data_IF_202369939834
#
_entry.id   IF_202369939834
#
_cell.length_a   1.000
_cell.length_b   1.000
_cell.length_c   1.000
_cell.angle_alpha   90.00
_cell.angle_beta   90.00
_cell.angle_gamma   90.00
#
_symmetry.space_group_name_H-M   'P 1'
#
loop_
_entity.id
_entity.type
_entity.pdbx_description
1 polymer ?
#
# COMPACT_ATOMS: atom_id res chain seq x y z
N UNK A 1 -42.68 -37.32 18.48
CA UNK A 1 -41.62 -37.15 17.77
C UNK A 1 -41.43 -35.80 17.64
N UNK A 2 -40.75 -34.66 18.41
CA UNK A 2 -40.89 -33.66 17.67
C UNK A 2 -39.72 -33.09 17.81
N UNK A 3 -39.18 -33.00 16.05
CA UNK A 3 -37.75 -33.29 15.72
C UNK A 3 -37.58 -31.79 15.68
N UNK A 4 -36.66 -31.16 16.69
CA UNK A 4 -35.57 -30.20 16.86
C UNK A 4 -35.48 -29.47 15.77
N UNK A 5 -36.17 -28.63 15.44
CA UNK A 5 -35.72 -27.41 13.80
C UNK A 5 -34.65 -26.18 14.73
N UNK A 6 -34.46 -26.26 15.92
CA UNK A 6 -33.33 -25.10 16.27
C UNK A 6 -32.14 -25.33 16.24
N UNK A 7 -31.34 -26.20 16.35
CA UNK A 7 -29.94 -26.79 15.31
C UNK A 7 -29.33 -26.33 14.15
N UNK A 8 -30.63 -25.96 13.11
CA UNK A 8 -30.16 -25.49 11.72
C UNK A 8 -29.79 -24.01 11.73
N UNK A 9 -30.96 -23.62 12.27
CA UNK A 9 -30.85 -22.05 12.16
C UNK A 9 -29.89 -21.09 13.27
N UNK A 10 -29.66 -21.88 14.25
CA UNK A 10 -28.53 -21.44 14.75
C UNK A 10 -26.78 -21.65 14.37
N UNK A 11 -27.27 -22.67 13.56
CA UNK A 11 -25.46 -22.81 12.66
C UNK A 11 -25.71 -21.89 11.44
N UNK A 12 -26.95 -21.36 11.24
CA UNK A 12 -26.88 -20.33 10.30
C UNK A 12 -26.45 -19.01 10.02
N UNK A 13 -27.20 -18.47 11.61
CA UNK A 13 -26.58 -17.19 12.08
C UNK A 13 -25.32 -16.94 12.49
N UNK A 14 -24.97 -18.73 13.44
CA UNK A 14 -23.12 -18.24 13.88
C UNK A 14 -22.54 -18.32 12.18
N UNK A 15 -22.40 -18.84 11.47
CA UNK A 15 -22.09 -17.95 10.15
C UNK A 15 -22.18 -17.50 9.65
N UNK A 16 -22.95 -16.90 9.42
CA UNK A 16 -23.38 -15.28 9.16
C UNK A 16 -22.63 -14.18 9.92
N UNK A 17 -22.36 -14.28 11.20
CA UNK A 17 -21.77 -13.71 12.23
C UNK A 17 -20.35 -14.23 12.00
N UNK A 18 -19.53 -15.23 11.80
CA UNK A 18 -18.18 -15.05 11.45
C UNK A 18 -18.15 -14.61 10.25
N UNK A 19 -19.24 -14.70 8.74
CA UNK A 19 -18.97 -14.33 7.42
C UNK A 19 -18.50 -12.56 7.69
N UNK A 20 -19.97 -11.88 8.56
CA UNK A 20 -19.90 -10.56 8.87
C UNK A 20 -18.62 -10.11 10.03
N UNK A 21 -18.06 -10.75 10.52
CA UNK A 21 -16.71 -10.24 11.29
C UNK A 21 -15.37 -10.72 10.30
N UNK A 22 -15.34 -11.71 9.37
CA UNK A 22 -14.30 -11.74 8.34
C UNK A 22 -14.69 -10.53 7.67
N UNK A 23 -15.41 -10.14 7.05
CA UNK A 23 -15.69 -8.84 6.67
C UNK A 23 -15.20 -7.44 6.77
N UNK A 24 -15.15 -7.39 8.14
CA UNK A 24 -14.51 -6.19 9.40
C UNK A 24 -13.13 -5.67 9.25
N UNK A 25 -12.28 -7.04 8.69
CA UNK A 25 -11.10 -6.82 8.24
C UNK A 25 -10.50 -6.39 7.04
N UNK A 26 -11.30 -5.72 6.24
CA UNK A 26 -10.85 -5.26 5.20
C UNK A 26 -9.75 -4.00 5.57
N UNK A 27 -8.50 -3.95 4.88
CA UNK A 27 -7.87 -2.88 4.46
C UNK A 27 -8.78 -1.73 3.83
N UNK A 28 -8.93 -0.54 4.30
CA UNK A 28 -9.98 0.22 3.58
C UNK A 28 -8.34 0.45 2.61
N UNK A 29 -8.53 0.11 1.23
CA UNK A 29 -7.95 0.74 0.50
C UNK A 29 -8.91 1.31 -0.40
N UNK A 30 -8.28 3.12 -0.32
CA UNK A 30 -8.99 4.08 -1.41
C UNK A 30 -8.20 4.25 -2.43
N UNK A 31 -8.92 3.84 -3.80
CA UNK A 31 -8.20 4.65 -5.11
C UNK A 31 -8.81 5.69 -6.19
N UNK A 32 -8.05 6.33 -6.43
CA UNK A 32 -8.57 7.38 -7.14
C UNK A 32 -7.96 7.59 -8.21
N UNK A 33 -8.53 7.25 -9.35
CA UNK A 33 -7.20 6.93 -11.04
C UNK A 33 -7.87 7.72 -12.00
N UNK A 34 -7.10 8.39 -12.63
CA UNK A 34 -7.34 8.89 -14.39
C UNK A 34 -6.74 8.13 -14.74
N UNK A 35 -7.38 8.34 -15.87
CA UNK A 35 -6.42 7.71 -17.62
C UNK A 35 -6.97 8.42 -18.76
N UNK A 36 -5.85 8.98 -19.59
CA UNK A 36 -6.61 9.53 -20.44
C UNK A 36 -7.03 8.38 -21.83
N UNK A 37 -7.90 8.16 -22.34
CA UNK A 37 -8.61 6.72 -23.12
C UNK A 37 -7.94 7.11 -24.36
N UNK A 38 -7.49 8.38 -24.92
CA UNK A 38 -6.83 8.16 -26.75
C UNK A 38 -5.46 8.36 -26.51
N UNK A 39 -5.04 8.29 -25.36
CA UNK A 39 -3.07 8.21 -25.29
C UNK A 39 -2.94 6.49 -25.66
N UNK A 40 -1.66 6.11 -26.17
CA UNK A 40 -1.12 5.11 -26.42
C UNK A 40 0.07 5.14 -25.95
N UNK A 41 -0.57 4.63 -24.68
CA UNK A 41 0.40 4.03 -23.36
C UNK A 41 1.46 2.56 -24.47
N UNK A 42 0.82 1.78 -25.24
CA UNK A 42 1.73 1.08 -25.77
C UNK A 42 2.97 1.27 -27.09
N UNK A 43 3.13 2.79 -26.91
CA UNK A 43 4.05 3.78 -27.57
C UNK A 43 5.20 3.51 -26.86
N UNK A 44 5.12 3.78 -25.19
CA UNK A 44 5.77 3.96 -24.22
C UNK A 44 7.68 2.90 -24.09
N UNK A 45 8.80 3.44 -24.19
CA UNK A 45 9.86 2.18 -24.19
C UNK A 45 10.35 3.20 -23.02
N UNK A 46 10.30 4.65 -22.92
CA UNK A 46 11.63 5.16 -22.05
C UNK A 46 10.50 5.83 -20.83
N UNK A 47 10.66 5.82 -19.50
CA UNK A 47 10.35 6.40 -18.27
C UNK A 47 11.15 6.68 -17.77
N UNK A 48 11.19 8.09 -17.66
CA UNK A 48 11.86 9.01 -16.73
C UNK A 48 11.32 8.91 -15.11
N UNK A 49 12.08 8.72 -14.01
CA UNK A 49 11.56 8.71 -12.85
C UNK A 49 11.82 9.27 -12.34
N UNK A 50 11.11 10.47 -12.02
CA UNK A 50 11.92 11.39 -10.78
C UNK A 50 11.70 10.65 -9.08
N UNK A 51 12.57 11.39 -8.29
CA UNK A 51 12.74 11.45 -7.24
C UNK A 51 11.23 11.54 -6.12
N UNK A 52 10.96 10.46 -5.38
CA UNK A 52 9.72 10.61 -4.70
C UNK A 52 9.47 11.94 -3.51
N UNK A 53 8.79 12.87 -3.81
CA UNK A 53 8.74 13.81 -2.85
C UNK A 53 7.82 13.22 -1.71
N UNK A 54 8.72 13.73 -0.51
CA UNK A 54 8.12 13.57 0.83
C UNK A 54 7.98 14.69 1.63
N UNK A 55 8.04 15.96 0.61
CA UNK A 55 8.01 17.60 1.60
C UNK A 55 6.51 17.80 2.07
N UNK A 56 5.55 16.84 2.12
CA UNK A 56 4.06 16.85 3.31
C UNK A 56 4.51 15.94 4.17
N UNK A 57 5.73 15.34 4.37
CA UNK A 57 5.44 14.42 5.59
C UNK A 57 6.43 14.44 6.26
N UNK A 58 6.89 13.88 7.79
CA UNK A 58 8.02 14.54 8.44
C UNK A 58 8.82 13.27 7.89
N UNK A 59 8.83 12.97 6.99
CA UNK A 59 9.82 11.74 6.42
C UNK A 59 11.24 12.43 6.05
N UNK A 60 12.41 12.29 7.00
CA UNK A 60 13.93 12.71 6.53
C UNK A 60 15.22 11.69 6.48
N UNK A 61 15.92 12.65 5.91
CA UNK A 61 16.79 11.79 6.44
C UNK A 61 17.49 10.26 5.70
N UNK A 62 17.77 9.39 6.47
CA UNK A 62 17.54 7.76 5.98
C UNK A 62 16.59 7.01 5.68
N UNK A 63 15.37 7.31 6.29
CA UNK A 63 14.22 6.93 6.13
C UNK A 63 13.39 7.27 4.72
N UNK A 64 13.80 8.33 4.22
CA UNK A 64 13.44 9.39 3.08
C UNK A 64 14.58 8.33 2.14
N UNK A 65 15.59 8.34 2.15
CA UNK A 65 16.33 7.82 1.07
C UNK A 65 16.09 6.31 1.19
N UNK A 66 15.55 5.50 2.33
CA UNK A 66 15.25 3.83 2.25
C UNK A 66 13.97 3.80 1.85
N UNK A 67 12.70 4.52 1.52
CA UNK A 67 11.57 4.66 1.18
C UNK A 67 11.79 5.05 -0.33
N UNK A 68 12.98 6.22 -0.71
CA UNK A 68 12.78 6.94 -2.13
C UNK A 68 13.39 5.53 -2.76
N UNK A 69 14.49 4.99 -2.26
CA UNK A 69 15.37 3.59 -2.95
C UNK A 69 14.16 2.34 -3.45
N UNK A 70 13.42 2.40 -2.48
CA UNK A 70 12.08 1.30 -2.61
C UNK A 70 11.50 1.55 -3.41
N UNK A 71 10.99 2.64 -3.88
CA UNK A 71 10.13 3.44 -5.03
C UNK A 71 10.88 3.04 -6.10
N UNK A 72 12.30 3.25 -6.65
CA UNK A 72 13.13 3.23 -7.28
C UNK A 72 12.72 1.34 -7.59
N UNK A 73 12.83 0.68 -6.57
CA UNK A 73 13.57 -0.56 -6.75
C UNK A 73 12.40 -1.31 -7.45
N UNK A 74 10.94 -0.78 -6.79
CA UNK A 74 9.59 -1.62 -7.36
C UNK A 74 9.38 -1.13 -9.01
N UNK A 75 10.06 -0.08 -9.33
CA UNK A 75 9.75 0.07 -10.28
C UNK A 75 10.45 -0.82 -11.57
N UNK A 76 11.97 -0.77 -10.97
CA UNK A 76 12.30 -2.12 -11.53
C UNK A 76 12.18 -3.63 -11.34
N UNK A 77 11.27 -3.77 -10.23
CA UNK A 77 10.92 -5.27 -10.17
C UNK A 77 9.67 -5.52 -11.05
N UNK A 78 8.85 -4.81 -11.34
CA UNK A 78 7.73 -4.69 -12.27
C UNK A 78 8.41 -4.14 -13.30
N UNK A 79 9.43 -3.87 -14.15
CA UNK A 79 9.68 -4.38 -15.19
C UNK A 79 9.30 -2.80 -16.44
N UNK A 80 9.48 -1.75 -15.61
CA UNK A 80 9.29 -0.55 -16.20
C UNK A 80 10.53 -0.16 -16.74
N UNK A 81 10.49 0.35 -17.84
CA UNK A 81 11.96 0.94 -18.46
C UNK A 81 12.56 2.34 -18.12
N UNK A 82 12.98 2.24 -16.48
CA UNK A 82 13.03 3.23 -16.06
C UNK A 82 14.66 3.86 -16.71
N UNK A 83 14.63 5.47 -16.94
CA UNK A 83 15.80 6.28 -16.95
C UNK A 83 15.87 6.98 -15.41
N UNK A 84 17.07 7.22 -14.65
CA UNK A 84 17.01 8.51 -14.50
C UNK A 84 17.47 9.45 -14.34
N UNK A 85 17.09 10.95 -13.56
CA UNK A 85 17.17 11.94 -13.87
C UNK A 85 19.01 12.27 -14.34
N UNK A 86 19.70 11.73 -13.97
CA UNK A 86 21.13 12.22 -13.60
C UNK A 86 21.52 10.98 -14.74
N UNK A 87 21.03 10.46 -15.45
CA UNK A 87 21.15 9.83 -16.55
C UNK A 87 21.33 10.24 -17.54
N UNK A 88 19.82 10.80 -17.95
CA UNK A 88 18.99 11.90 -18.79
C UNK A 88 20.19 12.81 -18.79
N UNK A 89 20.69 13.68 -17.49
CA UNK A 89 21.05 14.67 -17.55
C UNK A 89 22.94 15.31 -18.01
N UNK A 90 23.23 13.68 -18.04
CA UNK A 90 24.53 13.45 -18.46
C UNK A 90 24.62 13.12 -19.94
N UNK A 91 23.15 12.38 -20.27
CA UNK A 91 23.39 12.09 -21.86
C UNK A 91 23.22 13.42 -22.55
N UNK A 92 22.23 14.60 -22.28
CA UNK A 92 21.95 15.80 -22.55
C UNK A 92 23.21 16.44 -22.51
N UNK A 93 24.26 16.96 -21.54
CA UNK A 93 25.33 17.22 -21.18
C UNK A 93 26.35 17.29 -22.29
N UNK A 94 26.08 15.52 -22.54
CA UNK A 94 27.17 14.95 -23.80
C UNK A 94 26.96 15.95 -25.01
N UNK A 95 25.61 15.36 -25.37
CA UNK A 95 24.82 16.26 -26.44
C UNK A 95 24.96 17.42 -26.94
N UNK A 96 25.03 18.11 -25.98
CA UNK A 96 25.07 19.58 -25.72
C UNK A 96 26.76 20.04 -25.76
N UNK A 97 27.09 19.52 -25.54
CA UNK A 97 28.75 19.71 -25.35
C UNK A 97 28.57 20.61 -23.56
N UNK A 98 28.12 20.54 -23.26
CA UNK A 98 27.89 21.94 -21.61
C UNK A 98 27.19 20.66 -20.35
N UNK A 99 27.93 20.92 -19.74
CA UNK A 99 27.61 20.41 -18.21
C UNK A 99 26.77 21.01 -17.70
N UNK A 100 25.32 20.09 -17.80
CA UNK A 100 24.13 20.55 -17.33
C UNK A 100 23.92 20.35 -15.80
N UNK A 101 25.06 19.74 -15.27
CA UNK A 101 25.15 19.51 -13.53
C UNK A 101 25.88 20.94 -12.99
N UNK A 102 26.47 21.52 -13.52
CA UNK A 102 27.08 23.11 -13.41
C UNK A 102 26.02 23.69 -13.85
N UNK A 103 25.34 23.75 -14.31
CA UNK A 103 24.53 24.84 -15.06
C UNK A 103 23.15 24.74 -14.21
N UNK A 104 22.70 23.85 -13.97
CA UNK A 104 21.58 23.37 -12.37
C UNK A 104 21.90 24.56 -11.43
N UNK A 105 23.40 24.63 -11.04
CA UNK A 105 23.92 25.23 -9.77
C UNK A 105 24.09 26.44 -10.19
N UNK A 106 24.18 27.20 -11.04
CA UNK A 106 24.48 28.31 -11.36
C UNK A 106 23.36 29.01 -11.92
N UNK A 107 22.06 28.34 -13.01
CA UNK A 107 21.09 29.28 -13.56
C UNK A 107 20.54 28.01 -13.55
N UNK A 108 19.46 27.82 -12.82
CA UNK A 108 18.42 26.87 -12.84
C UNK A 108 17.69 27.38 -13.70
N UNK A 109 17.16 28.29 -14.07
CA UNK A 109 15.94 28.57 -15.28
C UNK A 109 16.64 27.90 -16.53
N UNK A 110 18.25 28.27 -17.09
CA UNK A 110 18.74 28.11 -17.94
C UNK A 110 18.93 26.49 -18.29
N UNK A 111 18.96 25.80 -16.92
CA UNK A 111 18.84 24.24 -16.83
C UNK A 111 17.70 23.77 -17.04
N UNK A 112 16.71 24.29 -16.63
CA UNK A 112 15.30 23.79 -16.97
C UNK A 112 15.00 24.12 -17.99
N UNK A 113 15.11 25.43 -19.18
CA UNK A 113 15.12 25.61 -20.20
C UNK A 113 15.61 24.30 -21.54
N UNK A 114 16.36 24.04 -20.96
CA UNK A 114 17.48 23.22 -22.11
C UNK A 114 16.61 21.70 -21.77
N UNK A 115 16.27 21.46 -20.25
CA UNK A 115 16.24 20.34 -20.04
C UNK A 115 14.76 19.67 -20.50
N UNK A 116 13.25 20.49 -20.28
CA UNK A 116 12.25 20.40 -20.93
C UNK A 116 12.13 20.50 -22.05
N UNK A 117 12.87 21.08 -23.08
CA UNK A 117 12.98 21.44 -24.75
C UNK A 117 13.67 19.96 -24.85
N UNK A 118 14.54 19.28 -24.30
CA UNK A 118 15.04 18.18 -24.96
C UNK A 118 14.75 16.79 -24.24
N UNK A 119 13.79 16.77 -23.48
CA UNK A 119 13.29 15.87 -22.40
C UNK A 119 13.02 14.57 -23.32
N UNK A 120 11.79 15.09 -24.06
CA UNK A 120 11.84 14.34 -25.16
C UNK A 120 12.77 13.40 -26.33
N UNK A 121 13.84 13.46 -26.18
CA UNK A 121 14.75 13.16 -26.93
C UNK A 121 14.97 11.77 -26.12
N UNK A 122 15.21 11.81 -24.73
CA UNK A 122 15.48 10.61 -24.09
C UNK A 122 14.27 10.28 -22.96
N UNK A 123 13.10 10.63 -22.99
CA UNK A 123 12.18 9.86 -22.15
C UNK A 123 10.69 9.92 -23.17
N UNK A 124 9.99 8.93 -22.97
CA UNK A 124 8.76 9.12 -23.81
C UNK A 124 7.48 9.66 -22.67
N UNK A 125 7.59 9.71 -21.64
CA UNK A 125 7.33 10.03 -20.25
C UNK A 125 7.76 10.51 -18.93
N UNK A 126 7.46 10.93 -18.27
CA UNK A 126 7.86 10.87 -16.94
C UNK A 126 6.64 10.62 -15.43
N UNK A 127 7.40 10.12 -14.83
CA UNK A 127 6.74 9.89 -13.93
C UNK A 127 7.19 10.63 -12.27
N UNK A 128 6.11 11.33 -11.82
CA UNK A 128 6.07 12.00 -10.39
C UNK A 128 5.80 11.36 -9.34
N UNK A 129 6.07 11.56 -8.18
CA UNK A 129 5.40 10.81 -6.62
C UNK A 129 5.13 11.79 -5.67
N UNK A 130 4.28 11.64 -4.86
CA UNK A 130 4.13 12.35 -3.62
C UNK A 130 3.84 11.84 -2.66
N UNK A 131 4.03 11.52 -1.21
CA UNK A 131 3.82 11.12 -0.29
C UNK A 131 3.02 12.37 0.17
N UNK A 132 1.65 12.70 0.21
CA UNK A 132 0.94 12.94 0.77
C UNK A 132 0.60 13.02 2.52
N UNK A 133 0.76 11.56 3.01
CA UNK A 133 0.54 11.22 4.52
C UNK A 133 1.35 10.11 4.72
N UNK A 134 1.92 10.17 5.66
CA UNK A 134 2.46 9.08 6.54
C UNK A 134 2.50 8.92 7.91
N UNK A 135 1.85 8.63 8.57
CA UNK A 135 1.28 8.58 10.01
C UNK A 135 1.03 7.79 10.75
N UNK A 136 1.42 7.61 11.43
CA UNK A 136 1.46 6.06 12.81
C UNK A 136 0.71 6.78 14.08
N UNK A 137 -0.48 5.93 14.28
CA UNK A 137 -1.45 6.73 15.37
C UNK A 137 -1.59 5.49 16.10
N UNK A 138 -1.70 5.84 17.34
CA UNK A 138 -1.76 4.75 18.45
C UNK A 138 -3.21 4.85 18.94
N UNK A 139 -4.01 3.93 18.93
CA UNK A 139 -4.88 3.44 18.95
C UNK A 139 -5.45 2.79 20.14
N UNK A 140 -5.85 3.09 21.51
CA UNK A 140 -6.14 2.31 22.70
C UNK A 140 -7.52 1.69 22.68
N UNK A 141 -6.77 0.06 23.02
CA UNK A 141 -8.36 -0.49 23.24
C UNK A 141 -8.82 -1.08 24.60
N UNK A 142 -10.14 -0.68 25.03
CA UNK A 142 -10.29 -0.51 26.59
C UNK A 142 -10.15 -2.27 26.94
N UNK A 143 -10.05 -2.64 27.94
CA UNK A 143 -10.14 -3.81 28.86
C UNK A 143 -11.93 -4.41 28.09
N UNK A 144 -11.82 -5.73 28.13
CA UNK A 144 -13.45 -6.24 27.74
C UNK A 144 -13.29 -7.55 28.31
N UNK A 145 -14.60 -8.22 27.84
CA UNK A 145 -14.56 -9.70 28.75
C UNK A 145 -15.44 -10.30 27.45
N UNK A 146 -15.07 -11.68 26.91
CA UNK A 146 -15.98 -12.21 26.08
C UNK A 146 -16.04 -13.60 27.02
N UNK A 147 -17.20 -14.42 26.80
CA UNK A 147 -17.51 -15.79 27.40
C UNK A 147 -17.59 -16.92 26.31
N UNK A 148 -16.17 -17.67 26.68
CA UNK A 148 -16.10 -19.21 25.80
C UNK A 148 -16.31 -19.95 26.49
N UNK A 149 -16.72 -21.07 25.74
CA UNK A 149 -17.25 -22.27 26.01
C UNK A 149 -16.03 -23.27 25.84
N UNK A 150 -15.76 -23.97 27.10
CA UNK A 150 -14.86 -24.76 27.56
C UNK A 150 -15.28 -26.16 27.79
N UNK A 151 -14.57 -27.58 27.10
CA UNK A 151 -14.59 -28.89 27.36
C UNK A 151 -14.33 -28.99 28.52
N UNK A 152 -14.75 -29.64 29.79
CA UNK A 152 -14.12 -30.06 30.88
C UNK A 152 -14.33 -31.41 30.93
N UNK A 153 -13.17 -32.29 31.80
CA UNK A 153 -14.27 -33.87 32.26
C UNK A 153 -14.34 -33.53 33.77
N UNK A 154 -15.70 -33.92 33.90
CA UNK A 154 -15.97 -34.16 35.00
C UNK A 154 -15.95 -35.90 35.00
N UNK A 155 -16.05 -36.20 36.23
CA UNK A 155 -15.94 -37.60 37.05
C UNK A 155 -17.61 -37.84 37.94
N UNK A 156 -18.68 -38.55 37.05
CA UNK A 156 -19.69 -38.64 37.36
C UNK A 156 -19.91 -39.99 37.15
N UNK A 157 -21.11 -40.35 38.66
CA UNK A 157 -21.09 -41.86 38.72
C UNK A 157 -22.22 -42.44 37.97
N UNK A 158 -21.96 -43.65 37.19
CA UNK A 158 -23.01 -44.37 36.50
C UNK A 158 -24.14 -45.06 37.69
N UNK A 159 -24.86 -45.54 36.90
CA UNK A 159 -26.22 -46.19 37.33
C UNK A 159 -25.76 -47.62 37.90
N UNK A 160 -24.08 -48.02 37.76
CA UNK A 160 -23.70 -49.16 38.95
C UNK A 160 -23.32 -48.61 39.75
N UNK A 161 -22.42 -47.13 40.08
CA UNK A 161 -21.97 -46.84 41.27
C UNK A 161 -20.55 -46.66 40.68
N UNK A 162 -19.88 -46.51 39.39
CA UNK A 162 -18.84 -46.39 38.92
C UNK A 162 -18.21 -45.44 38.85
N UNK A 163 -17.37 -44.54 38.92
CA UNK A 163 -16.95 -43.14 38.09
C UNK A 163 -16.41 -43.40 36.67
N UNK A 164 -17.42 -42.83 35.96
CA UNK A 164 -16.74 -42.39 34.46
C UNK A 164 -16.16 -41.00 34.63
N UNK A 165 -15.53 -40.55 33.68
CA UNK A 165 -15.63 -39.18 33.16
C UNK A 165 -16.43 -38.79 31.97
N UNK A 166 -16.80 -37.79 32.03
CA UNK A 166 -17.74 -37.53 31.28
C UNK A 166 -17.41 -35.79 30.49
N UNK A 167 -17.52 -35.69 29.50
CA UNK A 167 -16.86 -33.92 29.07
C UNK A 167 -18.17 -33.32 29.02
N UNK A 168 -17.77 -32.17 29.69
CA UNK A 168 -19.11 -31.32 29.77
C UNK A 168 -18.60 -30.11 28.99
N UNK A 169 -19.72 -29.01 29.04
CA UNK A 169 -19.32 -28.22 28.64
C UNK A 169 -19.36 -26.96 29.70
N UNK A 170 -18.68 -26.23 29.88
CA UNK A 170 -18.90 -24.80 30.72
C UNK A 170 -18.51 -23.52 29.88
N UNK A 171 -19.26 -22.61 30.37
CA UNK A 171 -18.83 -20.88 29.70
C UNK A 171 -18.33 -20.47 30.78
N UNK A 172 -17.19 -19.91 30.42
CA UNK A 172 -15.86 -19.35 31.10
C UNK A 172 -15.71 -17.87 30.91
N UNK A 173 -16.08 -16.41 31.68
CA UNK A 173 -15.33 -15.47 31.03
C UNK A 173 -13.61 -15.32 31.16
N UNK A 174 -13.59 -14.33 30.21
CA UNK A 174 -12.28 -14.36 29.42
C UNK A 174 -12.24 -12.65 29.52
N UNK A 175 -11.11 -12.28 30.27
CA UNK A 175 -10.65 -11.21 29.96
C UNK A 175 -9.54 -10.90 29.59
N UNK A 176 -9.73 -9.75 28.72
CA UNK A 176 -9.07 -9.38 27.46
C UNK A 176 -8.72 -7.91 28.32
N UNK A 177 -7.10 -7.66 28.58
CA UNK A 177 -7.05 -6.44 29.18
C UNK A 177 -6.95 -5.06 28.24
N UNK A 178 -6.77 -4.30 28.59
CA UNK A 178 -6.49 -2.92 27.75
C UNK A 178 -4.88 -3.48 27.33
N UNK A 179 -5.37 -2.57 25.90
CA UNK A 179 -3.73 -2.64 25.33
C UNK A 179 -4.09 -1.59 24.39
N UNK A 180 -2.60 -1.31 23.61
CA UNK A 180 -2.39 -0.21 22.40
C UNK A 180 -2.74 -0.94 20.77
N UNK A 181 -2.78 -0.86 20.64
CA UNK A 181 -2.57 -0.85 18.66
C UNK A 181 -1.85 0.31 17.86
N UNK A 182 -0.97 0.19 17.32
CA UNK A 182 -0.70 0.74 16.59
C UNK A 182 -1.16 1.15 14.71
N UNK A 183 -1.94 2.10 14.31
CA UNK A 183 -2.17 1.79 12.89
C UNK A 183 -1.49 3.09 11.99
N UNK A 184 -1.19 2.56 10.97
CA UNK A 184 -0.21 3.47 9.90
C UNK A 184 -1.17 4.03 8.95
N UNK A 185 -1.18 4.85 8.55
CA UNK A 185 -1.95 5.76 7.44
C UNK A 185 -1.02 5.91 6.52
N UNK A 186 -0.92 5.83 5.17
CA UNK A 186 -0.46 6.06 3.87
C UNK A 186 -1.24 6.64 2.77
N UNK A 187 -0.89 7.84 2.29
CA UNK A 187 -1.39 8.67 1.06
C UNK A 187 -0.50 8.81 0.03
N UNK A 188 -0.73 8.38 -0.82
CA UNK A 188 0.33 8.56 -1.68
C UNK A 188 -0.27 8.81 -3.27
N UNK A 189 0.37 9.70 -4.07
CA UNK A 189 -0.15 10.03 -5.64
C UNK A 189 1.18 9.86 -6.49
N UNK A 190 0.63 9.32 -7.89
CA UNK A 190 1.53 9.13 -8.49
C UNK A 190 0.92 9.94 -9.99
N UNK A 191 1.69 10.98 -10.80
CA UNK A 191 1.43 10.93 -11.99
C UNK A 191 2.46 10.82 -13.31
N UNK A 192 1.81 10.58 -14.02
CA UNK A 192 2.82 10.00 -15.25
C UNK A 192 2.31 11.42 -16.80
N UNK A 193 3.20 11.96 -17.09
CA UNK A 193 3.21 12.79 -17.73
C UNK A 193 3.96 12.42 -19.04
N UNK A 194 3.41 13.10 -20.17
CA UNK A 194 3.57 13.05 -21.58
C UNK A 194 5.04 13.97 -21.56
N UNK A 195 6.27 13.44 -22.39
CA UNK A 195 7.69 13.82 -22.18
C UNK A 195 7.66 14.73 -23.38
N UNK A 196 6.43 15.32 -24.12
CA UNK A 196 6.31 15.95 -25.41
C UNK A 196 5.21 16.86 -24.82
N UNK A 197 4.59 17.14 -24.15
CA UNK A 197 3.63 18.00 -24.04
C UNK A 197 3.34 18.23 -23.08
N UNK A 198 3.96 17.89 -21.74
CA UNK A 198 3.83 17.74 -20.36
C UNK A 198 2.43 17.70 -19.79
N UNK A 199 1.42 17.06 -20.45
CA UNK A 199 0.21 16.65 -19.89
C UNK A 199 -0.05 15.59 -19.26
N UNK A 200 -0.91 15.60 -18.44
CA UNK A 200 -1.31 14.28 -17.79
C UNK A 200 -1.96 13.19 -18.33
N UNK A 201 -1.14 12.29 -18.52
CA UNK A 201 -1.83 11.04 -19.31
C UNK A 201 -2.33 9.56 -18.51
N UNK A 202 -1.60 9.82 -16.91
CA UNK A 202 -2.06 8.79 -15.98
C UNK A 202 -1.80 9.64 -14.70
N UNK A 203 -2.56 9.41 -13.97
CA UNK A 203 -2.70 9.87 -12.43
C UNK A 203 -3.72 8.44 -11.75
N UNK A 204 -2.83 8.40 -10.49
CA UNK A 204 -3.41 7.67 -9.06
C UNK A 204 -3.15 8.09 -7.47
N UNK A 205 -4.04 8.37 -7.43
CA UNK A 205 -4.19 8.34 -5.53
C UNK A 205 -4.58 7.15 -4.84
N UNK A 206 -3.53 6.63 -4.01
CA UNK A 206 -4.16 5.61 -3.24
C UNK A 206 -4.01 6.19 -1.80
N UNK A 207 -4.74 5.66 -1.05
CA UNK A 207 -4.73 5.34 0.64
C UNK A 207 -4.89 4.18 0.97
N UNK A 208 -4.56 4.06 2.05
CA UNK A 208 -4.39 2.63 3.02
C UNK A 208 -4.37 3.43 4.26
N UNK A 209 -4.68 2.08 4.93
CA UNK A 209 -4.59 1.83 6.54
C UNK A 209 -4.35 0.69 6.97
N UNK A 210 -3.67 0.31 8.18
CA UNK A 210 -3.40 -0.59 8.27
C UNK A 210 -3.08 -1.09 10.23
N UNK A 211 -3.68 -2.12 10.49
CA UNK A 211 -3.18 -2.14 11.94
C UNK A 211 -1.97 -2.93 12.32
N UNK A 212 -0.76 -2.40 13.06
CA UNK A 212 0.62 -3.12 13.29
C UNK A 212 1.33 -3.21 12.51
N UNK A 213 1.39 -2.63 11.64
CA UNK A 213 1.81 -2.09 10.20
C UNK A 213 3.46 -0.94 10.58
N UNK A 214 4.38 -1.47 10.39
CA UNK A 214 5.53 -0.40 10.24
C UNK A 214 5.55 0.55 9.04
N UNK A 215 4.47 0.38 8.37
CA UNK A 215 4.47 1.55 6.79
C UNK A 215 5.46 1.26 5.73
N UNK A 216 6.85 0.56 6.19
CA UNK A 216 7.26 0.27 4.83
C UNK A 216 7.09 -0.94 4.03
N UNK A 217 6.67 -1.80 4.68
CA UNK A 217 5.27 -3.02 3.89
C UNK A 217 4.03 -2.12 2.88
N UNK A 218 3.59 -1.56 3.64
CA UNK A 218 2.22 -0.75 3.22
C UNK A 218 2.97 -0.04 1.91
N UNK A 219 3.49 0.80 1.74
CA UNK A 219 4.64 1.88 1.27
C UNK A 219 4.90 1.02 0.14
N UNK A 220 5.46 -0.18 -0.32
CA UNK A 220 5.92 -1.13 -0.93
C UNK A 220 4.78 -1.80 -1.72
N UNK A 221 4.18 -1.31 -1.20
CA UNK A 221 3.01 -2.99 -1.82
C UNK A 221 2.03 -1.14 -2.55
N UNK A 222 2.01 -0.49 -2.32
CA UNK A 222 1.23 1.16 -2.82
C UNK A 222 2.01 1.01 -4.11
N UNK A 223 3.72 1.73 -3.89
CA UNK A 223 4.52 1.67 -5.27
C UNK A 223 4.23 0.49 -6.23
N UNK A 224 4.47 -0.97 -5.50
CA UNK A 224 4.08 -2.54 -6.47
C UNK A 224 3.16 -2.22 -7.30
N UNK A 225 1.77 -1.95 -6.25
CA UNK A 225 0.62 -1.75 -7.32
C UNK A 225 0.07 -0.88 -8.59
N UNK A 226 1.01 0.42 -8.23
CA UNK A 226 1.04 1.51 -9.34
C UNK A 226 1.51 0.67 -10.29
N UNK A 227 2.76 0.51 -10.33
CA UNK A 227 4.10 0.11 -11.18
C UNK A 227 3.65 -1.25 -12.13
N UNK A 228 3.09 -2.46 -11.41
CA UNK A 228 2.55 -3.18 -12.13
C UNK A 228 0.74 -3.14 -13.06
N UNK A 229 0.37 -1.98 -12.73
CA UNK A 229 -0.74 -1.38 -13.14
C UNK A 229 -0.12 -0.74 -14.21
N UNK A 230 0.90 -0.07 -14.06
CA UNK A 230 1.31 0.74 -15.61
C UNK A 230 2.03 -0.20 -16.23
N UNK A 231 2.74 -1.17 -15.57
CA UNK A 231 3.36 -1.96 -16.72
C UNK A 231 2.29 -2.67 -17.85
N UNK A 232 1.11 -3.17 -17.07
CA UNK A 232 0.02 -4.04 -17.87
C UNK A 232 -0.29 -2.77 -18.98
N UNK A 233 -0.80 -1.47 -19.28
CA UNK A 233 -1.06 -0.71 -19.71
C UNK A 233 0.32 -0.07 -20.95
N UNK A 234 1.24 -0.49 -21.05
CA UNK A 234 2.42 -0.29 -21.62
C UNK A 234 2.97 -1.40 -22.36
N UNK A 235 2.39 -2.58 -21.89
CA UNK A 235 2.36 -3.58 -22.49
C UNK A 235 1.41 -3.90 -23.78
#
# INVERSE_FOLDING_TARGET
MKKSYWGKSFRIVLMACLLLMAMMQAVSAEKVEYKDKNYNFKAIKNVLLYDMDFSDTNIEGVRERSLGGMYEEKAMQEKIPVITPEAVIRKMSLAQGQNLEILAQKDLEAFNDIFDKNLKDYADVYIDAKVLQYETKSIYHPEYTTWETKTVNKNVRDSKGNWVKVEDEIVVPVLHPAYYSSVVYEKIEFHVHDAVTGEEIYSRQEWRDRDDDDGVNMFGRICSAFFKDFHKMIK
#
